data_IF_532472505980
#
_entry.id   IF_532472505980
#
_cell.length_a   1.000
_cell.length_b   1.000
_cell.length_c   1.000
_cell.angle_alpha   90.00
_cell.angle_beta   90.00
_cell.angle_gamma   90.00
#
_symmetry.space_group_name_H-M   'P 1'
#
loop_
_entity.id
_entity.type
_entity.pdbx_description
1 polymer ?
#
# COMPACT_ATOMS: atom_id res chain seq x y z
N UNK A 1 16.28 -16.45 -21.90
CA UNK A 1 17.07 -14.95 -21.36
C UNK A 1 16.54 -14.12 -21.58
N UNK A 2 16.56 -13.54 -20.19
CA UNK A 2 15.94 -11.80 -20.00
C UNK A 2 17.07 -10.91 -20.69
N UNK A 3 16.68 -10.26 -21.53
CA UNK A 3 17.67 -9.21 -22.32
C UNK A 3 17.96 -8.69 -20.79
N UNK A 4 19.06 -7.77 -20.89
CA UNK A 4 19.94 -7.11 -19.62
C UNK A 4 19.17 -5.94 -19.94
N UNK A 5 19.01 -4.93 -19.17
CA UNK A 5 18.46 -3.90 -18.89
C UNK A 5 19.56 -2.78 -19.73
N UNK A 6 20.85 -2.65 -19.81
CA UNK A 6 22.24 -1.70 -20.33
C UNK A 6 21.31 -2.09 -22.13
N UNK A 7 21.05 -3.33 -21.97
CA UNK A 7 21.06 -3.42 -24.05
C UNK A 7 19.55 -2.88 -24.55
N UNK A 8 18.65 -2.73 -23.32
CA UNK A 8 17.77 -1.98 -23.67
C UNK A 8 17.83 -0.86 -24.69
N UNK A 9 16.45 -0.97 -26.04
CA UNK A 9 16.52 0.59 -26.66
C UNK A 9 16.25 1.15 -25.66
N UNK A 10 15.87 2.86 -26.01
CA UNK A 10 14.94 4.12 -25.42
C UNK A 10 13.57 3.38 -25.15
N UNK A 11 13.04 2.92 -26.39
CA UNK A 11 11.49 2.54 -26.21
C UNK A 11 11.32 1.53 -24.90
N UNK A 12 12.24 0.68 -25.04
CA UNK A 12 11.91 -0.93 -23.79
C UNK A 12 12.20 0.24 -22.69
N UNK A 13 13.14 0.75 -22.37
CA UNK A 13 13.32 1.29 -21.35
C UNK A 13 12.37 2.16 -20.52
N UNK A 14 11.63 3.16 -21.46
CA UNK A 14 10.58 3.71 -21.54
C UNK A 14 9.27 2.79 -20.98
N UNK A 15 8.71 1.98 -21.92
CA UNK A 15 8.17 0.58 -22.36
C UNK A 15 7.95 0.45 -20.46
N UNK A 16 9.34 -0.86 -20.24
CA UNK A 16 9.31 -1.47 -19.33
C UNK A 16 9.25 -0.98 -17.87
N UNK A 17 9.76 0.32 -17.73
CA UNK A 17 9.62 1.53 -16.23
C UNK A 17 8.42 1.63 -16.32
N UNK A 18 7.73 1.97 -16.92
CA UNK A 18 6.47 2.49 -16.82
C UNK A 18 5.69 1.06 -16.89
N UNK A 19 5.93 0.00 -16.88
CA UNK A 19 5.44 -1.44 -16.60
C UNK A 19 5.42 -1.98 -14.89
N UNK A 20 6.93 -1.70 -15.21
CA UNK A 20 7.49 -1.89 -13.38
C UNK A 20 6.72 -0.88 -12.62
N UNK A 21 6.71 0.12 -12.95
CA UNK A 21 6.20 1.03 -12.31
C UNK A 21 4.58 0.84 -11.11
N UNK A 22 3.48 -0.19 -12.13
CA UNK A 22 2.49 -0.32 -11.99
C UNK A 22 2.29 -1.63 -11.53
N UNK A 23 3.34 -2.27 -11.72
CA UNK A 23 3.70 -3.61 -10.83
C UNK A 23 3.91 -3.09 -9.63
N UNK A 24 4.68 -2.36 -9.35
CA UNK A 24 4.94 -1.78 -7.79
C UNK A 24 4.03 -1.32 -6.69
N UNK A 25 3.14 -0.75 -7.61
CA UNK A 25 1.89 -0.12 -7.42
C UNK A 25 1.01 -1.44 -6.78
N UNK A 26 1.16 -2.38 -7.61
CA UNK A 26 -0.02 -2.81 -7.08
C UNK A 26 0.56 -4.36 -6.37
N UNK A 27 1.47 -4.26 -6.45
CA UNK A 27 2.76 -5.14 -5.17
C UNK A 27 2.22 -4.45 -3.53
N UNK A 28 2.48 -3.18 -3.70
CA UNK A 28 2.24 -2.15 -2.30
C UNK A 28 0.62 -2.46 -2.12
N UNK A 29 0.02 -2.39 -2.81
CA UNK A 29 -2.05 -2.55 -2.77
C UNK A 29 -1.89 -3.67 -1.90
N UNK A 30 -1.52 -5.20 -2.60
CA UNK A 30 -1.74 -6.30 -2.18
C UNK A 30 -0.51 -6.47 -0.87
N UNK A 31 0.25 -5.89 -0.70
CA UNK A 31 1.25 -5.71 0.71
C UNK A 31 0.02 -5.13 1.94
N UNK A 32 -0.53 -3.64 1.46
CA UNK A 32 -1.82 -3.33 2.68
C UNK A 32 -2.93 -4.31 2.83
N UNK A 33 -3.20 -5.17 1.72
CA UNK A 33 -4.37 -6.07 1.75
C UNK A 33 -4.02 -7.02 2.85
N UNK A 34 -2.38 -7.47 3.13
CA UNK A 34 -1.84 -8.94 3.68
C UNK A 34 -1.67 -8.31 4.79
N UNK A 35 -1.41 -6.92 5.08
CA UNK A 35 -1.04 -6.53 6.63
C UNK A 35 -2.47 -6.36 6.90
N UNK A 36 -3.86 -5.86 6.41
CA UNK A 36 -5.23 -5.96 6.96
C UNK A 36 -5.66 -7.36 7.62
N UNK A 37 -5.49 -8.50 7.09
CA UNK A 37 -5.52 -9.50 7.35
C UNK A 37 -4.79 -10.09 8.71
N UNK A 38 -3.56 -9.50 8.28
CA UNK A 38 -2.62 -9.82 9.98
C UNK A 38 -2.92 -9.15 10.97
N UNK A 39 -3.45 -7.74 10.69
CA UNK A 39 -3.83 -6.96 11.76
C UNK A 39 -4.90 -7.54 12.43
N UNK A 40 -5.71 -8.37 11.31
CA UNK A 40 -6.93 -8.58 12.07
C UNK A 40 -7.16 -10.36 12.49
N UNK A 41 -6.18 -11.08 12.37
CA UNK A 41 -5.91 -12.66 12.35
C UNK A 41 -4.94 -12.83 13.11
N UNK A 42 -3.92 -12.26 13.02
CA UNK A 42 -2.65 -12.84 13.30
C UNK A 42 -2.49 -12.42 15.18
N UNK A 43 -2.14 -13.47 16.04
CA UNK A 43 -2.15 -13.19 17.35
C UNK A 43 -0.89 -12.35 17.82
N UNK A 44 -0.57 -11.24 18.43
CA UNK A 44 0.62 -10.78 19.38
C UNK A 44 1.65 -11.27 19.53
N UNK A 45 1.11 -13.20 20.12
CA UNK A 45 2.30 -13.90 20.44
C UNK A 45 2.98 -14.62 19.05
N UNK A 46 2.19 -14.61 17.92
CA UNK A 46 2.38 -14.81 16.60
C UNK A 46 3.16 -13.74 16.07
N UNK A 47 2.99 -12.80 16.03
CA UNK A 47 3.74 -11.32 15.56
C UNK A 47 5.02 -11.23 16.20
N UNK A 48 5.03 -12.02 17.63
CA UNK A 48 6.40 -11.54 18.29
C UNK A 48 6.57 -10.07 18.63
N UNK A 49 5.66 -9.31 18.43
CA UNK A 49 5.18 -7.51 18.42
C UNK A 49 3.98 -7.08 19.15
N UNK A 50 4.13 -5.89 19.52
CA UNK A 50 2.36 -5.36 20.07
C UNK A 50 1.55 -5.37 18.96
N UNK A 51 1.77 -5.13 17.49
CA UNK A 51 0.83 -4.76 16.41
C UNK A 51 1.90 -4.77 15.53
N UNK A 52 1.56 -5.34 13.86
CA UNK A 52 1.87 -5.44 12.78
C UNK A 52 2.89 -4.02 12.10
N UNK A 53 2.79 -2.83 12.89
CA UNK A 53 3.82 -1.95 12.42
C UNK A 53 5.33 -2.11 13.02
N UNK A 54 5.48 -2.86 14.30
CA UNK A 54 6.30 -3.72 15.11
C UNK A 54 7.30 -4.29 13.88
N UNK A 55 6.24 -5.20 14.12
CA UNK A 55 6.88 -6.48 12.95
C UNK A 55 6.90 -6.26 11.12
N UNK A 56 6.70 -5.31 11.10
CA UNK A 56 6.80 -4.74 9.43
C UNK A 56 8.34 -4.20 9.85
N UNK A 57 8.46 -3.52 10.82
CA UNK A 57 10.21 -2.85 10.69
C UNK A 57 10.96 -3.58 11.30
N UNK A 58 10.67 -4.65 11.65
CA UNK A 58 11.50 -5.88 12.22
C UNK A 58 12.29 -6.35 11.17
N UNK A 59 11.34 -6.96 10.67
CA UNK A 59 11.54 -8.34 9.04
C UNK A 59 11.57 -7.60 8.03
N UNK A 60 11.16 -6.28 7.81
CA UNK A 60 11.38 -5.77 6.37
C UNK A 60 12.69 -4.78 6.65
N UNK A 61 12.93 -3.82 5.26
CA UNK A 61 13.67 -2.38 5.61
C UNK A 61 13.40 -1.41 5.13
N UNK A 62 11.81 -1.43 5.75
CA UNK A 62 10.86 -0.60 6.57
C UNK A 62 11.43 0.36 7.64
N UNK A 63 11.25 1.83 7.14
CA UNK A 63 11.18 2.75 7.98
C UNK A 63 9.93 2.80 8.79
N UNK A 64 10.24 3.13 10.83
CA UNK A 64 8.90 2.98 11.57
C UNK A 64 7.28 4.00 10.95
N UNK A 65 8.24 4.71 10.09
CA UNK A 65 6.91 5.69 9.57
C UNK A 65 6.22 5.00 8.69
N UNK A 66 6.91 4.97 7.87
CA UNK A 66 6.50 3.96 6.35
C UNK A 66 5.42 2.76 6.82
N UNK A 67 5.85 2.08 8.08
CA UNK A 67 5.33 0.76 8.40
C UNK A 67 3.81 1.43 9.15
N UNK A 68 3.91 2.02 9.80
CA UNK A 68 2.66 2.70 10.47
C UNK A 68 1.95 3.46 9.25
N UNK A 69 2.27 4.19 8.26
CA UNK A 69 1.45 4.34 7.09
C UNK A 69 0.28 2.99 6.45
N UNK A 70 1.29 2.09 6.17
CA UNK A 70 0.47 0.94 5.62
C UNK A 70 -0.31 0.18 6.60
N UNK A 71 -0.05 0.30 8.39
CA UNK A 71 -1.32 0.12 9.05
C UNK A 71 -2.14 0.41 8.52
N UNK A 72 -2.06 1.89 8.94
CA UNK A 72 -2.98 2.98 9.11
C UNK A 72 -4.10 2.98 7.78
N UNK A 73 -3.50 2.79 6.61
CA UNK A 73 -3.83 2.15 5.54
C UNK A 73 -4.72 1.24 5.36
N UNK A 74 -3.97 -0.03 5.98
CA UNK A 74 -4.63 -1.54 5.87
C UNK A 74 -6.34 -1.33 7.01
N UNK A 75 -5.88 -0.38 7.73
CA UNK A 75 -7.54 -0.46 8.92
C UNK A 75 -8.38 0.92 7.99
N UNK A 76 -7.69 1.54 7.49
CA UNK A 76 -8.99 2.74 7.08
C UNK A 76 -9.40 2.05 6.01
N UNK A 77 -8.98 1.27 4.71
CA UNK A 77 -9.70 0.70 4.02
C UNK A 77 -10.40 -0.65 3.98
N UNK A 78 -10.91 -1.05 5.18
CA UNK A 78 -12.00 -1.76 5.81
C UNK A 78 -13.34 -1.22 5.85
N UNK A 79 -13.41 0.05 5.93
CA UNK A 79 -14.68 0.40 5.53
C UNK A 79 -14.98 1.04 4.52
N UNK A 80 -14.13 1.13 3.33
CA UNK A 80 -14.01 1.48 1.95
C UNK A 80 -13.94 0.82 1.04
N UNK A 81 -14.76 -0.22 1.48
CA UNK A 81 -14.49 -1.71 -0.06
C UNK A 81 -14.39 -1.06 -1.33
N UNK A 82 -15.06 -0.60 -1.75
CA UNK A 82 -14.86 0.18 -3.25
C UNK A 82 -14.18 1.31 -3.65
N UNK A 83 -13.08 1.60 -2.66
CA UNK A 83 -11.56 2.49 -2.41
C UNK A 83 -10.56 1.20 -2.75
N UNK A 84 -10.38 0.02 -1.64
CA UNK A 84 -9.81 -1.04 -1.08
C UNK A 84 -9.67 -1.53 -3.02
N UNK A 85 -10.78 -1.55 -3.85
CA UNK A 85 -11.20 -2.93 -5.07
C UNK A 85 -10.38 -2.09 -5.62
N UNK A 86 -10.25 -0.80 -5.61
CA UNK A 86 -9.75 0.14 -7.03
C UNK A 86 -8.06 0.50 -6.72
N UNK A 87 -8.20 0.13 -5.67
CA UNK A 87 -6.15 0.24 -5.18
C UNK A 87 -5.71 -1.04 -5.79
N UNK A 88 -6.68 -1.98 -5.42
CA UNK A 88 -6.45 -3.17 -5.57
C UNK A 88 -6.04 -3.92 -7.09
N UNK A 89 -6.94 -3.17 -7.80
CA UNK A 89 -7.39 -3.43 -9.38
C UNK A 89 -5.90 -1.87 -10.18
N UNK A 90 -5.32 -1.26 -9.40
CA UNK A 90 -4.58 -0.34 -9.86
C UNK A 90 -4.91 0.61 -10.87
N UNK A 91 -7.00 0.51 -10.77
CA UNK A 91 -7.22 1.78 -10.72
C UNK A 91 -6.76 3.40 -10.19
N UNK A 92 -6.69 3.25 -9.13
CA UNK A 92 -6.49 4.07 -7.73
C UNK A 92 -4.73 4.13 -7.43
N UNK A 93 -3.81 4.89 -6.98
CA UNK A 93 -2.67 5.24 -6.59
C UNK A 93 -2.98 5.19 -4.68
N UNK A 94 -2.67 4.17 -4.18
CA UNK A 94 -2.21 3.80 -2.91
C UNK A 94 -2.05 5.27 -2.54
N UNK A 95 -1.50 6.31 -2.85
CA UNK A 95 -1.67 7.92 -2.10
C UNK A 95 -2.59 8.81 -2.06
N UNK A 96 -3.51 8.25 -3.44
CA UNK A 96 -4.82 8.71 -3.66
C UNK A 96 -5.55 8.34 -2.62
N UNK A 97 -5.62 6.79 -2.34
CA UNK A 97 -6.76 6.32 -1.41
C UNK A 97 -6.28 7.15 -0.25
N UNK A 98 -4.95 7.43 0.47
CA UNK A 98 -4.26 7.97 1.52
C UNK A 98 -5.31 9.37 1.82
N UNK A 99 -5.65 10.15 0.93
CA UNK A 99 -5.66 11.23 0.75
C UNK A 99 -7.35 11.27 1.04
N UNK A 100 -8.25 10.52 0.34
CA UNK A 100 -9.51 10.06 1.00
C UNK A 100 -9.86 9.93 1.77
N UNK A 101 -8.90 8.87 2.42
CA UNK A 101 -9.47 8.08 4.25
C UNK A 101 -8.93 9.43 5.14
N UNK A 102 -7.51 9.92 4.48
CA UNK A 102 -7.83 11.51 5.77
C UNK A 102 -8.97 12.36 5.68
N UNK A 103 -9.48 12.52 4.21
CA UNK A 103 -10.46 13.44 4.38
C UNK A 103 -11.61 12.84 4.81
N UNK A 104 -12.00 11.58 4.49
CA UNK A 104 -12.89 10.73 5.34
C UNK A 104 -13.30 10.86 6.64
N UNK A 105 -11.71 10.19 7.46
CA UNK A 105 -11.32 10.93 8.81
C UNK A 105 -11.89 12.13 9.82
N UNK A 106 -11.13 13.54 8.82
CA UNK A 106 -11.55 14.53 9.15
C UNK A 106 -11.92 15.50 8.38
N UNK A 107 -12.98 15.66 8.31
CA UNK A 107 -13.95 16.14 7.13
C UNK A 107 -13.90 17.80 7.84
N UNK A 108 -13.57 18.28 6.48
CA UNK A 108 -12.91 19.90 6.82
C UNK A 108 -14.65 20.32 7.66
N UNK A 109 -14.40 21.63 8.52
CA UNK A 109 -15.43 21.96 9.11
C UNK A 109 -16.58 22.79 8.80
N UNK A 110 -16.63 23.48 7.00
CA UNK A 110 -17.24 23.67 6.47
C UNK A 110 -17.83 22.81 5.36
N UNK A 111 -17.66 21.86 5.57
CA UNK A 111 -18.69 21.17 4.42
C UNK A 111 -19.89 21.58 4.26
N UNK A 112 -20.00 22.01 2.71
CA UNK A 112 -21.76 22.30 2.30
C UNK A 112 -22.50 21.05 2.50
N UNK A 113 -23.55 21.28 2.59
CA UNK A 113 -24.40 19.95 3.14
C UNK A 113 -25.24 19.47 1.57
#
# INVERSE_FOLDING_TARGET
MTTEIWQLSEAELLADAAAVSHDIQLLEARRIALVAEIDTRVSREKLGFPGPAGWLTSTTLLTPSKANKIVALARGLKNFPDIADAVNTGVMTVDHAALILTFAETPPKNLPQ
#
